data_IF_955727849098
#
_entry.id   IF_955727849098
#
_cell.length_a   1.000
_cell.length_b   1.000
_cell.length_c   1.000
_cell.angle_alpha   90.00
_cell.angle_beta   90.00
_cell.angle_gamma   90.00
#
_symmetry.space_group_name_H-M   'P 1'
#
loop_
_entity.id
_entity.type
_entity.pdbx_description
1 polymer ?
#
# COMPACT_ATOMS: atom_id res chain seq x y z
N UNK A 1 18.31 12.83 19.38
CA UNK A 1 17.71 13.66 18.38
C UNK A 1 17.63 13.28 16.96
N UNK A 2 18.70 12.37 16.25
CA UNK A 2 18.97 12.55 15.04
C UNK A 2 17.85 11.01 14.43
N UNK A 3 18.05 10.26 15.94
CA UNK A 3 17.17 8.67 15.59
C UNK A 3 15.82 9.01 15.37
N UNK A 4 15.54 9.59 16.29
CA UNK A 4 13.63 10.14 16.59
C UNK A 4 13.26 10.50 15.12
N UNK A 5 14.46 11.38 14.34
CA UNK A 5 13.69 12.06 13.42
C UNK A 5 13.07 10.89 12.35
N UNK A 6 14.17 10.10 11.79
CA UNK A 6 14.60 8.93 11.06
C UNK A 6 13.12 8.30 11.25
N UNK A 7 12.56 7.89 12.94
CA UNK A 7 11.17 7.18 13.19
C UNK A 7 10.39 7.78 12.46
N UNK A 8 10.35 9.39 12.97
CA UNK A 8 9.29 9.51 12.18
C UNK A 8 9.18 9.98 11.14
N UNK A 9 10.29 10.19 10.19
CA UNK A 9 9.97 10.47 8.89
C UNK A 9 9.75 8.90 8.08
N UNK A 10 10.20 7.68 8.89
CA UNK A 10 10.11 6.46 8.20
C UNK A 10 8.18 5.81 8.36
N UNK A 11 7.89 6.49 9.16
CA UNK A 11 6.25 6.58 9.73
C UNK A 11 5.67 7.62 8.60
N UNK A 12 5.92 8.72 8.29
CA UNK A 12 5.17 9.59 7.49
C UNK A 12 5.20 8.76 5.74
N UNK A 13 6.43 7.71 4.98
CA UNK A 13 6.52 7.38 4.34
C UNK A 13 6.08 6.28 4.31
N UNK A 14 5.76 5.51 5.21
CA UNK A 14 4.59 4.28 5.58
C UNK A 14 3.08 4.57 5.42
N UNK A 15 2.64 5.61 5.52
CA UNK A 15 1.20 6.20 5.66
C UNK A 15 0.89 6.78 4.33
N UNK A 16 2.20 7.45 4.00
CA UNK A 16 2.25 8.20 2.23
C UNK A 16 1.85 6.98 1.35
N UNK A 17 2.40 5.58 2.08
CA UNK A 17 2.29 4.56 0.64
C UNK A 17 1.08 3.35 1.19
N UNK A 18 0.44 3.57 2.17
CA UNK A 18 -1.13 3.48 2.58
C UNK A 18 -1.84 3.98 1.58
N UNK A 19 -1.73 5.56 1.74
CA UNK A 19 -2.87 6.08 0.87
C UNK A 19 -2.57 5.85 -0.90
N UNK A 20 -1.16 5.94 -0.60
CA UNK A 20 -1.21 5.99 -2.74
C UNK A 20 -2.12 4.23 -2.99
N UNK A 21 -1.76 3.40 -1.93
CA UNK A 21 -1.88 2.41 -2.99
C UNK A 21 -4.00 2.25 -2.58
N UNK A 22 -3.97 2.78 -1.31
CA UNK A 22 -5.80 2.96 -1.24
C UNK A 22 -6.19 4.03 -2.72
N UNK A 23 -5.57 4.78 -3.08
CA UNK A 23 -5.92 5.99 -4.22
C UNK A 23 -5.80 5.07 -5.49
N UNK A 24 -4.86 4.45 -5.67
CA UNK A 24 -4.49 3.42 -6.90
C UNK A 24 -6.25 2.60 -7.26
N UNK A 25 -6.08 1.77 -5.83
CA UNK A 25 -7.41 1.03 -6.49
C UNK A 25 -8.72 1.44 -6.37
N UNK A 26 -8.92 2.72 -5.59
CA UNK A 26 -10.60 3.32 -5.89
C UNK A 26 -10.19 4.08 -6.99
N UNK A 27 -8.99 4.47 -8.09
CA UNK A 27 -9.02 5.10 -9.49
C UNK A 27 -10.05 4.55 -10.24
N UNK A 28 -10.19 3.33 -10.16
CA UNK A 28 -11.18 2.46 -11.31
C UNK A 28 -11.71 1.58 -10.53
N UNK A 29 -12.72 1.48 -10.66
CA UNK A 29 -13.85 0.74 -10.15
C UNK A 29 -13.62 -1.20 -10.74
N UNK A 30 -12.55 -0.88 -12.02
CA UNK A 30 -12.11 -2.08 -12.40
C UNK A 30 -11.03 -2.88 -11.46
N UNK A 31 -9.76 -2.27 -10.73
CA UNK A 31 -9.05 -2.44 -9.50
C UNK A 31 -9.26 -2.74 -8.16
N UNK A 32 -10.57 -1.61 -7.96
CA UNK A 32 -11.35 -1.96 -7.09
C UNK A 32 -11.93 -3.53 -7.47
N UNK A 33 -12.15 -3.91 -8.19
CA UNK A 33 -13.47 -5.07 -8.07
C UNK A 33 -12.28 -6.05 -8.43
N UNK A 34 -11.32 -6.37 -8.98
CA UNK A 34 -9.85 -7.26 -9.01
C UNK A 34 -9.87 -7.21 -7.33
N UNK A 35 -9.34 -6.30 -6.58
CA UNK A 35 -9.26 -6.30 -5.38
C UNK A 35 -10.11 -6.94 -4.22
N UNK A 36 -11.26 -6.61 -4.65
CA UNK A 36 -12.23 -7.14 -4.07
C UNK A 36 -12.43 -8.56 -4.18
N UNK A 37 -12.52 -9.31 -5.08
CA UNK A 37 -11.88 -10.85 -5.45
C UNK A 37 -11.36 -11.59 -4.36
N UNK A 38 -10.26 -11.13 -3.91
CA UNK A 38 -9.01 -11.73 -3.19
C UNK A 38 -8.90 -11.03 -1.54
N UNK A 39 -9.64 -10.11 -1.53
CA UNK A 39 -9.57 -8.80 0.01
C UNK A 39 -10.66 -10.09 0.84
N UNK A 40 -9.93 -9.54 2.15
CA UNK A 40 -10.76 -10.52 3.19
C UNK A 40 -11.40 -9.18 3.03
N UNK A 41 -11.44 -7.86 3.30
CA UNK A 41 -11.85 -6.59 4.07
C UNK A 41 -11.44 -5.26 3.32
N UNK A 42 -12.76 -4.65 3.01
CA UNK A 42 -12.28 -3.47 2.49
C UNK A 42 -11.05 -2.64 2.27
N UNK A 43 -9.81 -2.08 2.00
CA UNK A 43 -8.81 -1.51 1.87
C UNK A 43 -9.51 0.16 2.12
N UNK A 44 -9.13 0.44 3.53
CA UNK A 44 -9.07 1.72 4.90
C UNK A 44 -8.21 3.11 4.02
N UNK A 45 -9.10 3.87 3.53
CA UNK A 45 -8.48 5.56 3.05
C UNK A 45 -8.01 6.04 4.81
N UNK A 46 -6.58 6.92 4.72
CA UNK A 46 -6.17 7.67 5.55
C UNK A 46 -7.25 8.61 5.88
N UNK A 47 -7.76 8.69 6.79
CA UNK A 47 -8.65 10.17 7.06
C UNK A 47 -7.66 10.82 7.92
N UNK A 48 -7.73 12.22 7.22
CA UNK A 48 -7.24 13.70 8.11
C UNK A 48 -7.45 14.04 9.14
N UNK A 49 -9.02 13.55 9.75
CA UNK A 49 -9.72 13.87 10.93
C UNK A 49 -10.03 13.23 12.23
N UNK A 50 -9.26 11.76 11.61
CA UNK A 50 -9.55 10.64 12.67
C UNK A 50 -8.67 10.02 12.83
N UNK A 51 -7.55 10.00 14.40
CA UNK A 51 -6.38 9.06 14.54
C UNK A 51 -7.09 7.55 14.28
N UNK A 52 -8.21 7.19 14.66
CA UNK A 52 -8.56 5.65 14.38
C UNK A 52 -8.45 5.18 13.27
N UNK A 53 -8.47 6.62 12.02
CA UNK A 53 -8.68 6.01 10.62
C UNK A 53 -7.02 5.59 10.37
N UNK A 54 -5.77 5.50 11.00
CA UNK A 54 -4.62 5.04 11.02
C UNK A 54 -4.50 3.90 11.34
N UNK A 55 -5.24 3.34 12.25
CA UNK A 55 -4.95 2.25 13.08
C UNK A 55 -6.20 1.39 11.38
N UNK A 56 -7.06 1.67 11.46
CA UNK A 56 -7.72 1.30 10.70
C UNK A 56 -7.25 0.80 9.29
N UNK A 57 -7.03 1.54 8.74
CA UNK A 57 -5.93 1.73 7.63
C UNK A 57 -4.75 1.07 7.61
N UNK A 58 -3.90 0.66 8.67
CA UNK A 58 -2.97 -0.31 9.19
C UNK A 58 -3.66 -1.56 9.00
N UNK A 59 -4.82 -2.16 10.26
CA UNK A 59 -5.16 -3.18 10.73
C UNK A 59 -5.75 -3.91 8.82
N UNK A 60 -6.79 -2.81 8.11
CA UNK A 60 -7.02 -3.37 6.30
C UNK A 60 -5.72 -4.12 6.02
N UNK A 61 -4.69 -3.05 6.08
CA UNK A 61 -3.34 -3.14 5.42
C UNK A 61 -2.73 -4.52 5.22
N UNK A 62 -2.82 -4.78 6.60
CA UNK A 62 -1.84 -6.09 7.27
C UNK A 62 -2.66 -6.96 6.87
N UNK A 63 -4.35 -7.10 7.36
CA UNK A 63 -5.01 -8.13 6.49
C UNK A 63 -5.01 -8.64 4.97
N UNK A 64 -4.80 -7.69 3.93
CA UNK A 64 -5.29 -7.69 3.03
C UNK A 64 -3.81 -7.34 1.86
N UNK A 65 -2.86 -7.49 3.15
CA UNK A 65 -1.57 -7.42 1.93
C UNK A 65 -0.88 -8.46 1.35
N UNK A 66 -1.31 -9.94 1.30
CA UNK A 66 -1.34 -10.78 0.53
C UNK A 66 -1.93 -10.42 -0.98
N UNK A 67 -3.28 -10.11 -1.02
CA UNK A 67 -4.16 -9.40 -1.66
C UNK A 67 -3.84 -8.51 -2.93
N UNK A 68 -3.61 -7.36 -1.92
CA UNK A 68 -2.98 -6.35 -2.88
C UNK A 68 -1.66 -6.68 -3.22
N UNK A 69 -0.43 -7.34 -3.25
CA UNK A 69 0.52 -8.39 -3.74
C UNK A 69 0.31 -8.85 -5.01
N UNK A 70 -0.92 -9.60 -4.66
CA UNK A 70 -1.30 -10.23 -5.84
C UNK A 70 -1.51 -9.91 -7.40
N UNK A 71 -2.48 -8.54 -6.65
CA UNK A 71 -3.16 -7.35 -7.77
C UNK A 71 -2.56 -6.68 -8.45
N UNK A 72 -1.25 -6.52 -7.42
CA UNK A 72 -0.36 -5.64 -8.45
C UNK A 72 0.25 -6.48 -9.71
N UNK A 73 0.73 -7.59 -8.72
CA UNK A 73 1.44 -8.67 -9.69
C UNK A 73 0.38 -8.74 -11.12
N UNK A 74 -1.04 -9.48 -10.68
CA UNK A 74 -1.56 -9.63 -12.35
C UNK A 74 -1.86 -8.57 -13.46
N UNK A 75 -1.88 -7.25 -12.32
CA UNK A 75 -1.92 -6.17 -13.19
C UNK A 75 -0.59 -5.58 -13.75
N UNK A 76 0.69 -5.97 -13.40
CA UNK A 76 2.00 -5.62 -14.15
C UNK A 76 1.79 -6.79 -14.98
N UNK A 77 1.44 -8.16 -15.06
CA UNK A 77 1.75 -9.39 -16.09
C UNK A 77 0.19 -8.92 -17.42
N UNK A 78 -0.70 -8.45 -17.14
CA UNK A 78 -1.69 -8.20 -17.87
C UNK A 78 -1.33 -6.88 -18.88
N UNK A 79 -1.24 -7.85 -20.34
CA UNK A 79 -0.63 -6.97 -21.61
C UNK A 79 -1.96 -6.21 -22.05
N UNK A 80 -2.83 -6.32 -21.86
CA UNK A 80 -4.11 -5.81 -22.25
C UNK A 80 -4.55 -4.57 -21.52
N UNK A 81 -4.04 -4.54 -20.46
CA UNK A 81 -3.90 -3.37 -19.19
C UNK A 81 -3.23 -1.97 -19.54
N UNK A 82 -3.43 -1.28 -19.36
CA UNK A 82 -3.13 0.23 -19.71
C UNK A 82 -1.93 0.56 -19.39
N UNK A 83 -0.64 1.10 -19.75
CA UNK A 83 0.50 1.46 -19.66
C UNK A 83 0.80 1.68 -18.50
N UNK A 84 -0.06 3.03 -18.47
CA UNK A 84 -0.03 3.87 -16.91
C UNK A 84 -0.06 2.87 -15.76
N UNK A 85 -0.94 2.10 -15.94
CA UNK A 85 -1.34 1.40 -14.71
C UNK A 85 -0.89 0.68 -14.30
N UNK A 86 -0.15 -0.49 -15.34
CA UNK A 86 0.87 -1.41 -15.68
C UNK A 86 2.07 -0.94 -14.44
N UNK A 87 2.84 0.66 -15.32
CA UNK A 87 3.71 0.83 -14.49
C UNK A 87 3.84 1.69 -12.73
N UNK A 88 2.21 2.19 -12.77
CA UNK A 88 2.24 2.82 -11.53
C UNK A 88 2.15 1.37 -10.68
N UNK A 89 1.55 0.47 -10.61
CA UNK A 89 1.35 -1.24 -10.01
C UNK A 89 2.97 -1.50 -9.78
N UNK A 90 3.72 -1.20 -10.86
CA UNK A 90 5.44 -1.68 -10.41
C UNK A 90 6.10 -0.81 -9.53
N UNK A 91 5.66 0.90 -9.64
CA UNK A 91 6.26 1.85 -8.73
C UNK A 91 5.85 1.48 -7.39
N UNK A 92 4.51 1.11 -7.29
CA UNK A 92 3.61 0.58 -5.99
C UNK A 92 4.24 -0.60 -5.27
N UNK A 93 5.08 -1.79 -6.30
CA UNK A 93 5.58 -3.28 -6.01
C UNK A 93 6.78 -2.68 -5.53
N UNK A 94 7.60 -1.46 -5.82
CA UNK A 94 9.05 -1.13 -5.56
C UNK A 94 9.02 -0.53 -4.28
N UNK A 95 8.19 0.29 -4.11
CA UNK A 95 7.97 1.40 -2.72
C UNK A 95 7.34 0.23 -1.89
N UNK A 96 6.30 -0.66 -1.72
CA UNK A 96 6.01 -1.47 -0.83
C UNK A 96 7.65 -2.47 -0.28
N UNK A 97 8.32 -3.11 -1.08
CA UNK A 97 9.42 -3.93 -1.20
C UNK A 97 10.21 -3.04 -0.18
N UNK A 98 10.86 -2.06 -0.56
CA UNK A 98 11.78 -1.09 -0.18
C UNK A 98 11.41 -0.69 1.18
N UNK A 99 10.11 -0.45 1.82
CA UNK A 99 9.40 -0.47 2.90
C UNK A 99 10.08 -1.34 3.39
N UNK A 100 9.29 -2.64 3.60
CA UNK A 100 9.39 -3.81 3.87
C UNK A 100 11.02 -4.16 4.32
N UNK A 101 11.86 -3.80 3.38
CA UNK A 101 13.15 -4.16 3.82
C UNK A 101 13.36 -2.99 4.93
N UNK A 102 13.34 -1.69 4.63
CA UNK A 102 13.85 -0.43 5.76
C UNK A 102 13.32 -1.11 6.96
N UNK A 103 12.21 -1.21 6.99
CA UNK A 103 11.76 -1.67 8.65
C UNK A 103 12.30 -2.94 8.91
N UNK A 104 12.66 -4.47 8.28
CA UNK A 104 13.50 -4.91 9.00
C UNK A 104 15.08 -4.63 9.03
N UNK A 105 15.69 -3.75 8.39
CA UNK A 105 16.46 -3.31 9.29
C UNK A 105 16.47 -2.43 10.43
N UNK A 106 15.93 -1.41 10.66
CA UNK A 106 15.07 -0.91 11.57
C UNK A 106 15.01 -1.35 12.93
N UNK A 107 14.05 -2.52 13.13
CA UNK A 107 13.28 -3.34 13.72
C UNK A 107 13.96 -4.51 14.67
N UNK A 108 15.08 -4.39 13.57
CA UNK A 108 16.20 -6.18 14.07
C UNK A 108 17.50 -5.73 14.72
N UNK A 109 17.69 -4.50 14.89
CA UNK A 109 18.78 -3.76 15.81
C UNK A 109 18.47 -3.41 17.37
#
# INVERSE_FOLDING_TARGET
>A
MQLLMLQIALQIIFFLSIQKIFVFFSLSTYQWHKLSQYSITTVSSLSTTRWSAREDACHSLKKNWSSIKQVLGELIDDDDEKLFVRSEARDLTRQINKLKTAYMTFFVV
#
